data_IF_965507025494
#
_entry.id   IF_965507025494
#
_cell.length_a   1.000
_cell.length_b   1.000
_cell.length_c   1.000
_cell.angle_alpha   90.00
_cell.angle_beta   90.00
_cell.angle_gamma   90.00
#
_symmetry.space_group_name_H-M   'P 1'
#
loop_
_entity.id
_entity.type
_entity.pdbx_description
1 polymer ?
#
# COMPACT_ATOMS: atom_id res chain seq x y z
N UNK A 1 -34.47 -4.30 23.97
CA UNK A 1 -33.27 -4.43 22.54
C UNK A 1 -32.66 -3.14 22.49
N UNK A 2 -31.59 -2.84 23.51
CA UNK A 2 -30.78 -1.32 22.86
C UNK A 2 -29.82 -1.96 21.91
N UNK A 3 -29.51 -1.09 20.55
CA UNK A 3 -29.12 -1.33 19.60
C UNK A 3 -27.41 -0.63 20.28
N UNK A 4 -26.57 -1.74 20.70
CA UNK A 4 -25.28 -1.19 20.33
C UNK A 4 -25.05 -0.22 19.42
N UNK A 5 -24.65 1.48 20.06
CA UNK A 5 -24.45 2.08 18.61
C UNK A 5 -22.85 1.16 18.04
N UNK A 6 -22.45 1.74 16.67
CA UNK A 6 -21.42 0.49 16.44
C UNK A 6 -20.41 1.18 16.52
N UNK A 7 -19.37 0.83 17.35
CA UNK A 7 -17.95 1.44 17.67
C UNK A 7 -17.77 2.06 16.21
N UNK A 8 -17.22 2.95 16.39
CA UNK A 8 -16.79 3.65 15.20
C UNK A 8 -15.20 3.69 15.09
N UNK A 9 -14.93 3.30 14.32
CA UNK A 9 -13.00 3.24 14.49
C UNK A 9 -12.46 4.40 14.59
N UNK A 10 -11.64 4.74 15.60
CA UNK A 10 -10.78 5.61 15.86
C UNK A 10 -10.48 6.33 14.00
N UNK A 11 -10.33 8.01 14.39
CA UNK A 11 -9.19 8.04 13.19
C UNK A 11 -8.02 9.44 13.80
N UNK A 12 -6.94 8.98 13.64
CA UNK A 12 -6.02 9.85 14.36
C UNK A 12 -5.32 10.24 12.76
N UNK A 13 -5.00 11.89 13.37
CA UNK A 13 -4.60 12.60 12.66
C UNK A 13 -3.00 12.93 12.42
N UNK A 14 -2.11 12.38 11.46
CA UNK A 14 -1.05 12.35 11.44
C UNK A 14 -0.61 13.46 9.90
N UNK A 15 -0.74 14.90 11.22
CA UNK A 15 -0.01 15.91 10.20
C UNK A 15 1.12 16.42 10.35
N UNK A 16 1.90 16.98 9.79
CA UNK A 16 3.33 17.24 10.17
C UNK A 16 4.13 17.72 11.36
N UNK A 17 3.35 18.31 12.27
CA UNK A 17 4.09 18.09 13.18
C UNK A 17 4.06 17.10 14.22
N UNK A 18 2.95 16.44 14.18
CA UNK A 18 2.86 15.09 14.90
C UNK A 18 3.67 13.72 14.31
N UNK A 19 4.64 14.47 12.92
CA UNK A 19 5.72 13.52 12.47
C UNK A 19 7.03 14.06 12.89
N UNK A 20 7.16 15.03 14.13
CA UNK A 20 8.29 15.15 14.36
C UNK A 20 8.73 14.68 16.18
N UNK A 21 9.57 13.00 16.14
CA UNK A 21 9.70 12.94 16.91
C UNK A 21 10.24 13.56 18.29
N UNK A 22 9.84 13.15 19.42
CA UNK A 22 9.40 14.20 20.58
C UNK A 22 8.59 15.76 20.70
N UNK A 23 8.30 15.84 19.90
CA UNK A 23 7.27 16.94 19.82
C UNK A 23 5.97 16.26 20.75
N UNK A 24 5.42 17.81 21.48
CA UNK A 24 4.01 17.21 21.84
C UNK A 24 3.08 16.56 21.23
N UNK A 25 3.13 16.91 19.83
CA UNK A 25 2.22 16.40 18.92
C UNK A 25 2.48 14.97 18.79
N UNK A 26 3.60 14.30 18.55
CA UNK A 26 4.07 13.16 18.05
C UNK A 26 3.46 12.47 19.42
N UNK A 27 3.65 12.71 20.41
CA UNK A 27 3.46 12.21 22.20
C UNK A 27 1.79 12.01 22.12
N UNK A 28 1.15 13.05 21.52
CA UNK A 28 -0.06 12.74 21.73
C UNK A 28 -0.70 11.65 20.56
N UNK A 29 -0.56 11.77 19.11
CA UNK A 29 -0.54 10.84 18.29
C UNK A 29 0.08 8.97 18.61
N UNK A 30 1.09 9.04 19.29
CA UNK A 30 1.45 7.99 19.88
C UNK A 30 0.39 7.70 20.87
N UNK A 31 -0.09 8.30 21.82
CA UNK A 31 -1.26 7.95 22.49
C UNK A 31 -2.51 7.41 22.12
N UNK A 32 -3.03 8.27 21.14
CA UNK A 32 -4.06 7.92 20.18
C UNK A 32 -4.13 6.73 19.96
N UNK A 33 -2.98 6.31 18.84
CA UNK A 33 -2.39 5.49 18.37
C UNK A 33 -2.52 4.34 19.04
N UNK A 34 -1.83 3.95 20.33
CA UNK A 34 -1.51 2.96 20.93
C UNK A 34 -3.34 2.76 21.61
N UNK A 35 -3.79 3.40 22.28
CA UNK A 35 -5.16 3.80 22.64
C UNK A 35 -6.15 2.90 21.68
N UNK A 36 -5.96 3.44 20.29
CA UNK A 36 -6.92 2.88 19.21
C UNK A 36 -6.67 0.89 18.98
N UNK A 37 -5.42 1.17 19.32
CA UNK A 37 -5.13 -0.42 18.95
C UNK A 37 -4.95 -1.40 20.23
N UNK A 38 -5.63 -0.89 21.17
CA UNK A 38 -5.27 -1.82 22.79
C UNK A 38 -7.13 -1.90 22.74
N UNK A 39 -8.27 -0.94 22.24
CA UNK A 39 -9.45 -0.76 22.25
C UNK A 39 -10.34 -1.88 20.80
N UNK A 40 -9.29 -1.33 19.84
CA UNK A 40 -9.94 -1.32 18.67
C UNK A 40 -9.20 -2.65 17.74
N UNK A 41 -8.01 -2.66 17.34
CA UNK A 41 -7.03 -3.15 17.19
C UNK A 41 -6.45 -2.49 15.90
N UNK A 42 -7.33 -1.60 15.17
CA UNK A 42 -7.07 -0.76 14.40
C UNK A 42 -7.48 0.38 14.48
N UNK A 43 -7.12 1.49 13.65
CA UNK A 43 -7.37 3.06 13.79
C UNK A 43 -7.20 3.46 12.07
N UNK A 44 -8.16 4.22 11.60
CA UNK A 44 -8.00 5.35 10.34
C UNK A 44 -6.73 6.13 10.44
N UNK A 45 -6.03 6.81 9.20
CA UNK A 45 -5.01 7.55 9.57
C UNK A 45 -5.49 8.52 8.76
N UNK A 46 -5.04 9.89 8.66
CA UNK A 46 -5.56 10.72 8.03
C UNK A 46 -3.92 11.48 8.38
N UNK A 47 -3.58 11.54 6.91
CA UNK A 47 -2.22 11.55 6.32
C UNK A 47 -2.61 12.80 4.38
N UNK A 48 -2.10 13.69 5.10
CA UNK A 48 -2.03 15.08 3.42
C UNK A 48 -0.51 15.03 2.91
N UNK A 49 0.01 14.16 3.39
CA UNK A 49 1.64 14.54 2.48
C UNK A 49 1.60 13.92 1.17
N UNK A 50 0.89 13.21 0.84
CA UNK A 50 0.65 12.36 -0.29
C UNK A 50 -0.16 13.33 -0.92
N UNK A 51 0.47 13.94 -2.01
CA UNK A 51 -0.28 14.37 -3.39
C UNK A 51 -1.20 13.88 -3.99
N UNK A 52 -2.88 13.98 -3.93
CA UNK A 52 -4.15 13.35 -4.23
C UNK A 52 -3.71 13.21 -5.64
N UNK A 53 -2.94 13.60 -6.60
CA UNK A 53 -2.05 13.55 -7.84
C UNK A 53 -1.37 12.34 -7.84
N UNK A 54 -0.82 12.55 -7.08
CA UNK A 54 0.35 11.19 -6.75
C UNK A 54 -0.35 9.60 -6.74
N UNK A 55 -1.96 9.89 -5.37
CA UNK A 55 -2.05 8.88 -5.01
C UNK A 55 -3.32 8.27 -7.15
N UNK A 56 -3.75 9.11 -7.51
CA UNK A 56 -4.49 8.67 -8.69
C UNK A 56 -3.10 8.47 -9.52
N UNK A 57 -2.30 8.77 -9.88
CA UNK A 57 -0.88 7.80 -10.91
C UNK A 57 -0.80 6.51 -10.21
N UNK A 58 -0.65 6.68 -8.90
CA UNK A 58 -0.31 5.11 -8.59
C UNK A 58 -1.49 3.69 -8.90
N UNK A 59 -3.05 4.78 -8.49
CA UNK A 59 -3.98 3.53 -8.70
C UNK A 59 -3.85 3.12 -10.54
N UNK A 60 -4.08 4.42 -11.67
CA UNK A 60 -4.06 3.95 -13.05
C UNK A 60 -2.49 3.67 -13.42
N UNK A 61 -1.96 3.27 -12.90
CA UNK A 61 -0.59 2.56 -12.95
C UNK A 61 -0.55 0.64 -12.30
N UNK A 62 -1.19 1.32 -11.56
CA UNK A 62 -1.69 -0.47 -10.91
C UNK A 62 -2.84 -1.28 -11.48
N UNK A 63 -3.81 -0.53 -11.86
CA UNK A 63 -4.53 -0.88 -13.05
C UNK A 63 -4.29 -1.56 -14.30
N UNK A 64 -3.55 -0.49 -14.53
CA UNK A 64 -2.57 -0.94 -15.69
C UNK A 64 -1.37 -2.59 -15.76
N UNK A 65 -1.08 -2.17 -14.91
CA UNK A 65 -0.13 -3.40 -14.51
C UNK A 65 -0.84 -4.61 -14.22
N UNK A 66 -2.37 -4.88 -13.76
CA UNK A 66 -3.04 -5.67 -13.46
C UNK A 66 -3.88 -6.19 -14.68
N UNK A 67 -4.06 -5.61 -15.68
CA UNK A 67 -4.83 -5.75 -17.28
C UNK A 67 -3.58 -6.14 -17.93
N UNK A 68 -2.41 -6.22 -17.38
CA UNK A 68 -1.59 -6.93 -18.23
C UNK A 68 -1.55 -8.60 -18.32
N UNK A 69 -1.38 -8.78 -19.63
CA UNK A 69 -1.30 -10.55 -19.97
C UNK A 69 -0.74 -11.64 -18.79
N UNK A 70 -1.55 -12.67 -18.10
CA UNK A 70 -1.08 -13.07 -17.04
C UNK A 70 0.26 -13.95 -16.92
N UNK A 71 0.73 -14.52 -18.23
CA UNK A 71 2.27 -14.49 -19.03
C UNK A 71 3.20 -13.01 -18.47
N UNK A 72 3.25 -12.36 -19.08
CA UNK A 72 3.50 -11.27 -18.81
C UNK A 72 3.90 -11.03 -17.05
N UNK A 73 2.66 -11.23 -16.58
CA UNK A 73 2.88 -10.62 -14.78
C UNK A 73 3.75 -12.07 -14.25
N UNK A 74 3.35 -13.56 -14.54
CA UNK A 74 4.54 -14.59 -14.78
C UNK A 74 5.90 -14.01 -14.30
N UNK A 75 6.19 -13.42 -14.86
CA UNK A 75 7.78 -12.84 -15.29
C UNK A 75 8.52 -12.52 -13.77
N UNK A 76 7.44 -11.79 -13.28
CA UNK A 76 8.26 -11.29 -11.98
C UNK A 76 7.51 -12.01 -10.45
N UNK A 77 7.06 -13.64 -10.89
CA UNK A 77 6.95 -14.49 -9.87
C UNK A 77 8.22 -14.73 -8.98
N UNK A 78 8.19 -14.98 -7.54
CA UNK A 78 9.24 -14.79 -6.46
C UNK A 78 9.08 -16.50 -5.93
N UNK A 79 10.11 -17.25 -6.30
CA UNK A 79 9.84 -18.11 -5.13
C UNK A 79 10.03 -18.10 -3.43
N UNK A 80 9.79 -16.84 -3.28
CA UNK A 80 9.81 -16.29 -1.39
C UNK A 80 7.99 -16.06 -1.31
N UNK A 81 7.24 -16.38 -0.79
CA UNK A 81 5.90 -16.09 -0.35
C UNK A 81 5.68 -14.40 -0.14
N UNK A 82 4.98 -14.18 -1.02
CA UNK A 82 4.56 -13.00 -0.51
C UNK A 82 5.10 -11.69 -1.62
N UNK A 83 6.48 -12.42 -2.61
CA UNK A 83 6.83 -11.29 -2.94
C UNK A 83 6.95 -11.45 -4.66
N UNK A 84 6.49 -10.74 -5.36
CA UNK A 84 7.07 -10.65 -6.75
C UNK A 84 5.30 -10.68 -7.27
N UNK A 85 4.93 -11.54 -8.28
CA UNK A 85 3.68 -11.76 -8.73
C UNK A 85 2.76 -12.82 -8.02
N UNK A 86 1.49 -12.52 -7.58
CA UNK A 86 0.83 -13.87 -6.83
C UNK A 86 -0.51 -13.73 -7.39
N UNK A 87 -0.83 -15.03 -7.82
CA UNK A 87 -2.18 -15.08 -8.54
C UNK A 87 -2.48 -16.53 -9.00
N UNK A 88 -3.84 -17.16 -10.10
CA UNK A 88 -3.99 -18.21 -10.20
C UNK A 88 -4.06 -19.64 -8.49
N UNK A 89 -4.99 -18.84 -7.68
CA UNK A 89 -4.90 -19.37 -6.54
C UNK A 89 -6.47 -20.49 -6.61
N UNK A 90 -6.40 -21.58 -6.55
CA UNK A 90 -7.80 -22.39 -6.74
C UNK A 90 -8.87 -21.82 -5.79
N UNK A 91 -8.17 -21.07 -4.19
CA UNK A 91 -9.00 -20.99 -3.12
C UNK A 91 -9.31 -19.43 -3.24
N UNK A 92 -8.83 -18.65 -4.06
CA UNK A 92 -8.90 -17.42 -4.31
C UNK A 92 -9.38 -16.79 -5.59
N UNK A 93 -9.90 -17.42 -6.77
CA UNK A 93 -9.35 -17.22 -8.51
C UNK A 93 -9.08 -15.54 -8.26
N UNK A 94 -10.29 -14.57 -8.13
CA UNK A 94 -10.03 -13.41 -8.21
C UNK A 94 -8.85 -12.22 -7.49
N UNK A 95 -8.29 -13.45 -6.58
CA UNK A 95 -7.05 -12.11 -6.00
C UNK A 95 -6.02 -12.55 -7.01
N UNK A 96 -5.34 -10.95 -6.89
CA UNK A 96 -3.54 -10.92 -7.69
C UNK A 96 -3.13 -10.13 -6.76
N UNK A 97 -1.97 -10.13 -6.57
CA UNK A 97 -1.08 -9.57 -6.29
C UNK A 97 0.23 -9.02 -6.65
N UNK A 98 1.23 -7.66 -6.37
CA UNK A 98 1.99 -7.58 -6.88
C UNK A 98 2.68 -7.15 -6.02
N UNK A 99 3.80 -7.88 -5.50
CA UNK A 99 5.14 -6.62 -4.53
C UNK A 99 6.38 -6.91 -5.25
N UNK A 100 6.88 -5.84 -5.17
CA UNK A 100 7.79 -4.98 -5.77
C UNK A 100 8.93 -4.95 -4.53
N UNK A 101 10.07 -5.80 -4.81
CA UNK A 101 11.02 -5.40 -3.73
C UNK A 101 12.44 -4.53 -4.07
N UNK A 102 13.16 -4.09 -3.05
CA UNK A 102 14.40 -2.91 -2.68
C UNK A 102 13.88 -1.62 -3.65
N UNK A 103 12.22 -1.25 -3.26
CA UNK A 103 12.09 -0.09 -4.49
C UNK A 103 12.35 1.58 -4.10
N UNK A 104 13.74 1.46 -3.37
CA UNK A 104 14.39 2.36 -3.30
C UNK A 104 15.99 2.46 -4.05
N UNK A 105 15.85 1.12 -4.23
CA UNK A 105 17.28 0.84 -5.77
C UNK A 105 15.84 0.89 -7.38
N UNK A 106 17.04 2.53 -7.66
CA UNK A 106 16.50 2.44 -9.25
C UNK A 106 16.71 1.38 -10.00
N UNK A 107 17.82 0.47 -10.07
CA UNK A 107 17.89 -0.84 -10.71
C UNK A 107 16.94 -1.42 -10.58
N UNK A 108 17.08 -1.85 -9.17
CA UNK A 108 15.36 -2.97 -9.27
C UNK A 108 14.10 -2.54 -9.66
N UNK A 109 13.76 -1.29 -9.65
CA UNK A 109 12.73 -0.74 -10.48
C UNK A 109 12.48 -0.96 -11.62
N UNK A 110 13.84 -0.42 -12.42
CA UNK A 110 14.21 -0.47 -13.50
C UNK A 110 13.93 -2.33 -14.31
N UNK A 111 14.48 -3.27 -13.44
CA UNK A 111 14.41 -4.70 -13.73
C UNK A 111 13.11 -4.86 -13.68
N UNK A 112 12.29 -4.80 -12.43
CA UNK A 112 10.98 -4.75 -12.37
C UNK A 112 10.04 -3.97 -13.34
N UNK A 113 10.30 -3.06 -13.51
CA UNK A 113 9.46 -2.52 -15.36
C UNK A 113 10.08 -3.05 -16.19
N UNK A 114 11.09 -3.45 -16.74
CA UNK A 114 11.50 -3.96 -17.82
C UNK A 114 10.83 -5.35 -18.11
N UNK A 115 10.49 -5.87 -17.04
CA UNK A 115 9.88 -7.55 -17.26
C UNK A 115 8.36 -7.11 -17.35
N UNK A 116 7.64 -5.96 -17.00
CA UNK A 116 6.21 -5.77 -17.26
C UNK A 116 6.17 -5.17 -18.57
N UNK A 117 7.10 -4.09 -18.73
CA UNK A 117 7.00 -3.17 -20.02
C UNK A 117 8.61 -2.89 -21.17
N UNK A 118 8.51 -4.49 -21.58
CA UNK A 118 9.86 -4.49 -22.54
C UNK A 118 10.15 -3.13 -23.27
N UNK A 119 9.00 -2.74 -23.51
CA UNK A 119 9.01 -1.77 -24.29
C UNK A 119 8.93 0.33 -23.57
N UNK A 120 8.98 -0.12 -22.58
CA UNK A 120 8.97 1.46 -21.48
C UNK A 120 7.71 1.59 -21.02
N UNK A 121 7.19 2.40 -20.10
CA UNK A 121 6.49 2.72 -19.51
C UNK A 121 7.06 4.01 -19.13
N UNK A 122 6.96 5.54 -19.50
CA UNK A 122 7.11 6.64 -18.82
C UNK A 122 6.53 6.58 -17.62
N UNK A 123 5.01 6.76 -17.91
CA UNK A 123 4.29 6.91 -16.85
C UNK A 123 4.38 6.55 -15.41
N UNK A 124 4.96 5.15 -15.49
CA UNK A 124 5.16 4.16 -14.45
C UNK A 124 6.15 4.64 -13.47
N UNK A 125 7.08 5.32 -13.81
CA UNK A 125 8.27 5.84 -13.20
C UNK A 125 8.18 7.44 -12.29
#
# INVERSE_FOLDING_TARGET
MEVKALAKVPVVDFKKEALIPGSNSWLSACNEVRHALEEYGCFVVVFDQIPSETRGKIFDSAKEMFDLPIEIKKLSTNKVPYRGYIGENPGFPRHEGMGIENVLSLEQLQLFANHLWPAGNDPFW
#
